data_IF_226514547251
#
_entry.id   IF_226514547251
#
_cell.length_a   1.000
_cell.length_b   1.000
_cell.length_c   1.000
_cell.angle_alpha   90.00
_cell.angle_beta   90.00
_cell.angle_gamma   90.00
#
_symmetry.space_group_name_H-M   'P 1'
#
loop_
_entity.id
_entity.type
_entity.pdbx_description
1 polymer ?
#
# COMPACT_ATOMS: atom_id res chain seq x y z
N UNK A 1 -21.46 -28.68 4.02
CA UNK A 1 -21.31 -27.08 5.24
C UNK A 1 -19.85 -26.42 4.37
N UNK A 2 -20.04 -25.70 3.65
CA UNK A 2 -18.46 -24.88 3.75
C UNK A 2 -18.76 -24.26 5.28
N UNK A 3 -17.65 -23.84 5.67
CA UNK A 3 -17.65 -23.37 7.26
C UNK A 3 -17.39 -21.77 6.79
N UNK A 4 -18.06 -21.35 7.97
CA UNK A 4 -18.52 -19.81 7.72
C UNK A 4 -16.70 -19.13 7.66
N UNK A 5 -16.63 -18.40 6.85
CA UNK A 5 -15.74 -17.88 6.46
C UNK A 5 -15.55 -16.58 7.75
N UNK A 6 -14.52 -16.79 9.12
CA UNK A 6 -14.79 -15.76 9.46
C UNK A 6 -13.62 -14.53 8.61
N UNK A 7 -14.33 -13.11 8.17
CA UNK A 7 -13.50 -12.19 7.86
C UNK A 7 -11.97 -11.76 8.27
N UNK A 8 -11.87 -12.72 9.52
CA UNK A 8 -10.49 -12.33 10.66
C UNK A 8 -9.39 -13.12 10.24
N UNK A 9 -9.22 -13.93 8.86
CA UNK A 9 -8.31 -14.67 8.57
C UNK A 9 -7.88 -14.94 7.26
N UNK A 10 -6.56 -15.32 6.67
CA UNK A 10 -5.78 -15.21 4.95
C UNK A 10 -7.20 -16.25 4.71
N UNK A 11 -7.01 -16.24 3.61
CA UNK A 11 -7.83 -17.12 2.59
C UNK A 11 -6.99 -18.38 2.58
N UNK A 12 -7.79 -19.68 2.32
CA UNK A 12 -7.55 -21.02 2.04
C UNK A 12 -6.44 -21.29 1.15
N UNK A 13 -6.38 -20.89 -0.11
CA UNK A 13 -6.10 -20.49 -1.09
C UNK A 13 -5.44 -18.82 -1.82
N UNK A 14 -4.30 -19.47 -2.73
CA UNK A 14 -3.90 -17.99 -3.13
C UNK A 14 -4.73 -17.64 -4.09
N UNK A 15 -5.05 -16.42 -3.91
CA UNK A 15 -5.96 -15.30 -4.53
C UNK A 15 -5.18 -14.61 -6.14
N UNK A 16 -3.84 -14.33 -5.71
CA UNK A 16 -3.24 -13.56 -6.67
C UNK A 16 -1.76 -14.40 -7.24
N UNK A 17 -2.10 -15.28 -8.18
CA UNK A 17 -1.61 -15.83 -8.39
C UNK A 17 -1.12 -16.00 -9.68
N UNK A 18 -2.41 -14.98 -11.00
CA UNK A 18 -1.70 -15.01 -12.38
C UNK A 18 -2.24 -13.45 -12.70
N UNK A 19 -1.77 -12.76 -13.65
CA UNK A 19 -2.39 -11.57 -14.22
C UNK A 19 -3.88 -12.31 -14.69
N UNK A 20 -4.56 -11.02 -13.72
CA UNK A 20 -6.24 -11.11 -13.90
C UNK A 20 -7.06 -9.71 -13.24
N UNK A 21 -8.13 -9.33 -13.31
CA UNK A 21 -8.90 -8.15 -12.81
C UNK A 21 -9.57 -8.90 -11.64
N UNK A 22 -10.08 -8.18 -10.95
CA UNK A 22 -10.77 -8.19 -9.61
C UNK A 22 -12.08 -7.24 -10.23
N UNK A 23 -13.01 -7.17 -9.96
CA UNK A 23 -14.02 -6.51 -10.16
C UNK A 23 -15.23 -6.77 -8.98
N UNK A 24 -15.25 -5.57 -7.70
CA UNK A 24 -15.79 -5.63 -6.93
C UNK A 24 -17.06 -4.27 -6.83
N UNK A 25 -18.32 -4.02 -6.07
CA UNK A 25 -18.87 -2.84 -6.21
C UNK A 25 -18.05 -1.70 -5.96
N UNK A 26 -18.08 -1.03 -6.78
CA UNK A 26 -17.34 0.82 -6.78
C UNK A 26 -16.58 0.23 -6.86
N UNK A 27 -15.13 -0.63 -7.27
CA UNK A 27 -14.02 -0.60 -7.86
C UNK A 27 -13.69 -1.91 -8.31
N UNK A 28 -12.15 -2.01 -9.01
CA UNK A 28 -11.87 -2.81 -9.82
C UNK A 28 -10.36 -2.89 -9.53
N UNK A 29 -9.44 -3.62 -8.92
CA UNK A 29 -7.66 -4.19 -9.10
C UNK A 29 -7.44 -4.92 -10.31
N UNK A 30 -6.25 -4.59 -10.77
CA UNK A 30 -5.62 -5.25 -11.72
C UNK A 30 -4.43 -6.01 -10.48
N UNK A 31 -4.31 -7.23 -11.20
CA UNK A 31 -3.50 -8.26 -10.72
C UNK A 31 -2.15 -8.31 -11.63
N UNK A 32 -1.36 -8.06 -11.62
CA UNK A 32 -0.48 -8.28 -12.70
C UNK A 32 0.63 -9.11 -11.85
N UNK A 33 1.63 -10.23 -12.37
CA UNK A 33 2.53 -11.43 -12.05
C UNK A 33 3.15 -11.70 -13.08
N UNK A 34 4.42 -11.40 -12.65
CA UNK A 34 5.15 -11.59 -13.56
C UNK A 34 5.79 -13.44 -13.40
N UNK A 35 5.41 -13.72 -14.77
CA UNK A 35 5.84 -15.24 -14.45
C UNK A 35 6.87 -16.01 -13.99
N UNK A 36 8.67 -15.24 -14.45
CA UNK A 36 9.51 -16.02 -13.87
C UNK A 36 9.91 -15.41 -12.53
N UNK A 37 9.57 -14.34 -12.35
CA UNK A 37 9.83 -14.26 -10.71
C UNK A 37 8.65 -14.62 -9.82
N UNK A 38 7.62 -14.54 -10.14
CA UNK A 38 6.28 -14.33 -9.60
C UNK A 38 5.80 -13.20 -8.73
N UNK A 39 6.11 -12.40 -8.75
CA UNK A 39 6.10 -11.11 -8.97
C UNK A 39 4.92 -10.35 -8.65
N UNK A 40 4.10 -9.89 -7.93
CA UNK A 40 2.65 -9.16 -7.98
C UNK A 40 2.70 -7.79 -7.80
N UNK A 41 2.14 -7.02 -8.61
CA UNK A 41 1.89 -5.91 -8.76
C UNK A 41 0.55 -5.70 -8.67
N UNK A 42 -0.22 -5.21 -7.30
CA UNK A 42 -1.57 -5.02 -7.32
C UNK A 42 -1.65 -4.01 -6.80
N UNK A 43 -3.13 -3.65 -7.66
CA UNK A 43 -3.41 -1.80 -7.86
C UNK A 43 -4.64 -1.85 -8.33
N UNK A 44 -5.56 -0.68 -7.90
CA UNK A 44 -6.40 0.29 -8.70
C UNK A 44 -6.56 0.09 -9.97
N UNK A 45 -7.52 -0.55 -10.96
CA UNK A 45 -7.36 -0.68 -12.45
C UNK A 45 -7.35 1.10 -12.84
N UNK A 46 -7.79 1.82 -11.81
CA UNK A 46 -7.95 3.78 -12.60
C UNK A 46 -6.36 3.98 -12.12
N UNK A 47 -5.27 3.37 -12.03
CA UNK A 47 -4.10 3.84 -11.61
C UNK A 47 -3.71 4.21 -13.27
N UNK A 48 -3.00 5.44 -13.31
CA UNK A 48 -2.08 5.39 -14.28
C UNK A 48 -0.47 5.65 -14.75
N UNK A 49 -0.52 6.16 -13.02
CA UNK A 49 1.32 5.81 -13.08
C UNK A 49 1.80 4.64 -12.54
N UNK A 50 1.74 3.70 -12.44
CA UNK A 50 1.69 2.24 -11.80
C UNK A 50 3.00 1.98 -12.31
N UNK A 51 3.46 2.26 -13.93
CA UNK A 51 4.93 2.05 -14.59
C UNK A 51 5.37 2.90 -15.28
N UNK A 52 5.11 4.24 -14.96
CA UNK A 52 5.01 5.03 -15.75
C UNK A 52 6.82 5.71 -15.07
N UNK A 53 7.21 5.97 -16.03
CA UNK A 53 8.84 6.89 -15.49
C UNK A 53 8.80 7.94 -14.82
N UNK A 54 9.15 8.42 -13.44
CA UNK A 54 9.56 9.36 -12.80
C UNK A 54 10.76 10.18 -13.81
N UNK A 55 9.73 11.22 -14.21
CA UNK A 55 10.65 12.14 -15.30
C UNK A 55 10.94 13.93 -14.31
N UNK A 56 11.83 14.91 -14.83
CA UNK A 56 11.64 16.02 -14.90
C UNK A 56 10.34 16.69 -15.60
N UNK A 57 9.54 17.34 -14.73
CA UNK A 57 8.57 18.19 -16.11
C UNK A 57 8.69 18.92 -17.42
N UNK A 58 10.13 19.46 -16.66
CA UNK A 58 10.69 20.46 -18.00
C UNK A 58 11.29 20.04 -18.60
N UNK A 59 12.03 19.14 -18.59
CA UNK A 59 12.75 18.52 -19.54
C UNK A 59 12.17 16.76 -20.27
N UNK A 60 12.17 16.34 -19.61
CA UNK A 60 11.37 15.10 -19.53
C UNK A 60 12.66 13.55 -19.59
N UNK A 61 13.48 14.10 -18.96
CA UNK A 61 14.68 13.48 -18.23
C UNK A 61 14.12 12.54 -17.17
N UNK A 62 14.76 11.76 -17.42
CA UNK A 62 14.31 10.40 -16.04
C UNK A 62 14.95 11.24 -15.00
N UNK A 63 14.64 10.93 -14.16
CA UNK A 63 14.82 10.96 -12.44
C UNK A 63 15.54 10.34 -12.10
N UNK A 64 16.65 10.02 -11.97
CA UNK A 64 17.79 8.89 -10.94
C UNK A 64 17.98 9.87 -9.47
N UNK A 65 16.95 8.99 -8.25
CA UNK A 65 16.97 9.25 -7.24
C UNK A 65 18.41 8.96 -6.66
N UNK A 66 19.27 9.97 -6.33
CA UNK A 66 20.75 10.03 -5.40
C UNK A 66 20.27 10.08 -3.66
N UNK A 67 21.03 9.16 -3.04
CA UNK A 67 21.54 9.22 -1.70
C UNK A 67 21.18 10.07 -0.60
N UNK A 68 21.63 11.23 -1.59
CA UNK A 68 21.52 12.46 -0.87
C UNK A 68 20.65 13.46 -1.11
N UNK A 69 19.28 13.29 -2.13
CA UNK A 69 18.09 13.98 -2.26
C UNK A 69 17.52 14.18 -1.37
N UNK A 70 16.95 14.70 -0.32
CA UNK A 70 16.24 14.62 0.45
C UNK A 70 15.42 16.12 0.95
N UNK A 71 15.19 15.66 -0.66
CA UNK A 71 14.26 17.58 -1.34
C UNK A 71 13.24 16.56 -1.61
N UNK A 72 12.89 15.82 -1.78
CA UNK A 72 11.48 15.29 -2.40
C UNK A 72 10.26 15.53 -2.11
N UNK A 73 10.09 14.99 -0.61
CA UNK A 73 9.35 15.59 0.10
C UNK A 73 10.23 16.80 1.27
N UNK A 74 9.40 17.35 2.14
CA UNK A 74 9.64 17.88 3.39
C UNK A 74 9.19 16.62 4.65
N UNK A 75 10.55 16.31 5.13
CA UNK A 75 10.12 15.24 6.11
C UNK A 75 9.57 16.01 7.24
N UNK A 76 8.63 15.28 8.02
CA UNK A 76 8.12 15.67 9.15
C UNK A 76 7.87 14.25 10.54
N UNK A 77 9.30 13.52 10.92
CA UNK A 77 9.19 12.89 11.48
C UNK A 77 7.71 12.09 12.51
N UNK A 78 6.58 12.73 12.40
CA UNK A 78 5.73 12.36 12.91
C UNK A 78 4.66 11.60 11.70
N UNK A 79 5.16 11.59 10.29
CA UNK A 79 4.13 10.98 9.01
C UNK A 79 4.59 9.69 9.37
N UNK A 80 5.71 9.10 9.45
CA UNK A 80 5.84 7.64 8.99
C UNK A 80 5.10 6.63 10.30
N UNK A 81 4.91 7.00 11.48
CA UNK A 81 3.87 6.26 12.08
C UNK A 81 2.49 6.08 11.74
N UNK A 82 1.71 7.20 10.78
CA UNK A 82 0.92 7.47 10.67
C UNK A 82 0.35 6.43 9.24
N UNK A 83 1.12 6.51 8.57
CA UNK A 83 1.72 5.35 7.54
C UNK A 83 1.36 3.89 7.56
N UNK A 84 2.36 3.40 9.24
CA UNK A 84 2.40 2.34 9.20
C UNK A 84 1.02 1.96 10.48
N UNK A 85 0.35 2.85 10.96
CA UNK A 85 -0.86 2.54 11.69
C UNK A 85 -2.06 2.36 10.55
N UNK A 86 -2.00 3.25 9.77
CA UNK A 86 -3.02 2.83 8.85
C UNK A 86 -3.07 1.56 7.87
N UNK A 87 -1.39 0.83 7.36
CA UNK A 87 -1.36 -0.48 7.46
C UNK A 87 -1.76 -1.41 8.51
N UNK A 88 -1.30 -1.19 9.50
CA UNK A 88 -1.65 -2.01 10.53
C UNK A 88 -2.97 -2.24 11.14
N UNK A 89 -3.73 -1.04 10.65
CA UNK A 89 -5.44 -1.29 11.11
C UNK A 89 -6.11 -1.98 9.99
N UNK A 90 -5.81 -2.35 8.63
CA UNK A 90 -6.34 -2.77 7.79
C UNK A 90 -6.29 -4.42 8.01
N UNK A 91 -5.52 -4.85 8.94
CA UNK A 91 -4.72 -6.10 8.67
C UNK A 91 -5.90 -6.78 10.30
N UNK A 92 -6.51 -7.74 10.40
CA UNK A 92 -7.16 -8.43 11.74
C UNK A 92 -5.92 -9.19 12.33
N UNK A 93 -6.44 -9.09 13.59
CA UNK A 93 -4.61 -9.49 14.40
C UNK A 93 -4.03 -11.15 14.33
N UNK A 94 -5.40 -11.75 13.99
CA UNK A 94 -5.37 -13.11 13.27
C UNK A 94 -5.15 -13.17 12.15
N UNK A 95 -4.90 -12.30 11.34
CA UNK A 95 -4.29 -12.04 9.50
C UNK A 95 -2.58 -11.81 9.73
N UNK A 96 -2.56 -10.60 10.48
CA UNK A 96 -1.08 -10.55 11.16
C UNK A 96 -0.25 -11.60 11.81
N UNK A 97 -0.97 -12.54 12.48
CA UNK A 97 -0.89 -13.92 13.29
C UNK A 97 -0.17 -14.69 12.10
N UNK A 98 -0.65 -14.69 11.21
CA UNK A 98 -0.61 -15.79 9.77
C UNK A 98 -0.07 -15.47 9.13
N UNK A 99 0.81 -13.95 9.19
CA UNK A 99 1.40 -13.45 8.36
C UNK A 99 2.80 -13.20 8.82
N UNK A 100 3.21 -13.70 9.70
CA UNK A 100 4.76 -14.01 10.19
C UNK A 100 4.95 -13.22 10.71
N UNK A 101 6.65 -13.40 9.95
CA UNK A 101 7.79 -12.10 10.02
C UNK A 101 7.92 -11.33 8.57
N UNK A 102 7.08 -11.77 7.16
CA UNK A 102 7.50 -11.67 6.26
C UNK A 102 6.67 -10.33 6.06
N UNK A 103 7.33 -9.32 5.31
CA UNK A 103 6.78 -8.10 4.61
C UNK A 103 6.03 -7.93 3.08
N UNK A 104 5.71 -6.66 3.38
CA UNK A 104 5.17 -6.19 1.92
C UNK A 104 5.23 -4.91 1.67
N UNK A 105 5.17 -4.82 0.34
CA UNK A 105 5.97 -3.18 -0.44
C UNK A 105 4.21 -2.53 -0.56
N UNK A 106 4.59 -1.47 -0.20
CA UNK A 106 3.36 -0.32 -0.19
C UNK A 106 4.02 0.59 -0.81
N UNK A 107 3.44 1.36 -2.24
CA UNK A 107 3.79 2.50 -2.38
C UNK A 107 2.95 3.23 -2.61
N UNK A 108 3.31 4.50 -2.44
CA UNK A 108 2.27 5.51 -2.85
C UNK A 108 2.68 6.88 -3.98
N UNK A 109 2.17 6.77 -4.66
CA UNK A 109 2.33 7.87 -5.85
C UNK A 109 1.58 9.14 -5.46
N UNK A 110 2.43 10.52 -5.14
CA UNK A 110 1.83 11.96 -4.64
C UNK A 110 1.96 12.78 -5.71
N UNK A 111 1.10 13.75 -5.64
CA UNK A 111 0.70 15.13 -6.47
C UNK A 111 2.13 15.65 -6.19
N UNK A 112 2.76 15.89 -7.09
CA UNK A 112 3.89 17.44 -7.25
C UNK A 112 3.61 18.65 -6.54
N UNK A 113 2.03 18.92 -6.53
CA UNK A 113 2.01 20.42 -6.67
C UNK A 113 0.95 20.02 -5.16
N UNK A 114 0.09 19.23 -4.97
CA UNK A 114 -0.21 19.32 -3.18
C UNK A 114 0.21 18.30 -2.66
N UNK A 115 0.96 17.55 -2.72
CA UNK A 115 1.62 16.27 -1.84
C UNK A 115 0.27 15.59 -1.61
N UNK A 116 -0.38 15.50 -2.28
CA UNK A 116 -1.62 14.08 -1.68
C UNK A 116 -1.43 12.67 -2.25
N UNK A 117 -1.44 11.76 -1.69
CA UNK A 117 -1.85 10.38 -2.62
C UNK A 117 -2.70 10.62 -3.67
N UNK A 118 -1.89 10.15 -4.61
CA UNK A 118 -2.68 9.90 -5.76
C UNK A 118 -3.35 8.59 -5.95
N UNK A 119 -2.11 7.66 -6.01
CA UNK A 119 -2.24 6.15 -6.62
C UNK A 119 -1.48 5.51 -5.06
N UNK A 120 -1.72 4.24 -5.06
CA UNK A 120 -1.53 3.19 -4.33
C UNK A 120 -1.21 1.86 -4.76
N UNK A 121 -0.12 1.51 -4.86
CA UNK A 121 0.17 -0.22 -5.31
C UNK A 121 0.66 -0.83 -4.25
N UNK A 122 0.63 -2.40 -4.47
CA UNK A 122 1.55 -3.22 -3.46
C UNK A 122 1.44 -4.08 -4.19
N UNK A 123 3.22 -4.42 -3.26
CA UNK A 123 4.31 -5.44 -4.43
C UNK A 123 4.43 -6.74 -2.94
N UNK A 124 4.53 -8.26 -3.68
CA UNK A 124 4.40 -9.07 -2.84
C UNK A 124 4.75 -10.26 -3.53
N UNK A 125 5.21 -11.56 -3.27
CA UNK A 125 5.21 -12.67 -4.15
C UNK A 125 4.01 -13.71 -4.01
N UNK A 126 3.81 -14.83 -5.53
CA UNK A 126 2.79 -15.44 -5.45
C UNK A 126 2.93 -16.36 -4.01
N UNK A 127 3.64 -16.73 -3.80
CA UNK A 127 4.48 -17.64 -2.57
C UNK A 127 4.37 -16.97 -1.50
N UNK A 128 4.01 -15.98 -1.07
CA UNK A 128 4.08 -15.04 0.24
C UNK A 128 2.74 -15.07 0.51
N UNK A 129 2.27 -15.07 1.70
CA UNK A 129 0.72 -14.78 2.82
C UNK A 129 0.37 -13.71 2.11
N UNK A 130 1.04 -13.25 1.79
CA UNK A 130 0.33 -11.80 1.11
C UNK A 130 -0.52 -12.16 -0.08
N UNK A 131 -0.43 -13.47 -0.93
CA UNK A 131 -0.99 -13.56 -1.83
C UNK A 131 -2.44 -14.47 -1.54
N UNK A 132 -2.70 -14.36 -0.03
CA UNK A 132 -3.96 -14.89 0.54
C UNK A 132 -4.79 -13.80 1.36
N UNK A 133 -4.08 -12.52 1.22
CA UNK A 133 -4.54 -11.51 2.05
C UNK A 133 -5.74 -11.21 1.43
N UNK A 134 -7.84 -11.13 1.66
CA UNK A 134 -8.61 -10.19 1.02
C UNK A 134 -8.49 -9.16 0.10
N UNK A 135 -9.12 -8.91 -0.88
CA UNK A 135 -9.17 -7.85 -1.62
C UNK A 135 -9.14 -6.13 -0.95
N UNK A 136 -10.50 -6.74 0.33
CA UNK A 136 -10.84 -5.42 0.79
C UNK A 136 -9.86 -5.06 1.51
N UNK A 137 -8.79 -5.60 2.35
CA UNK A 137 -8.12 -5.35 3.11
C UNK A 137 -6.65 -4.17 2.41
N UNK A 138 -6.02 -4.68 1.26
CA UNK A 138 -5.74 -3.95 0.28
C UNK A 138 -6.47 -2.57 0.30
N UNK A 139 -7.85 -2.58 -0.52
CA UNK A 139 -8.67 -1.49 -0.70
C UNK A 139 -8.93 -0.39 0.69
N UNK A 140 -8.98 -1.24 2.00
CA UNK A 140 -8.50 -0.20 3.22
C UNK A 140 -7.31 1.03 3.06
N UNK A 141 -6.38 0.14 3.05
CA UNK A 141 -4.96 0.64 2.68
C UNK A 141 -5.38 1.91 1.94
N UNK A 142 -5.41 1.80 0.64
CA UNK A 142 -5.51 2.52 -0.52
C UNK A 142 -6.69 3.68 -0.05
N UNK A 143 -7.49 3.68 0.77
CA UNK A 143 -8.51 4.64 0.84
C UNK A 143 -7.92 5.73 1.91
N UNK A 144 -7.68 5.02 2.60
CA UNK A 144 -7.11 5.20 3.90
C UNK A 144 -6.19 6.50 3.78
N UNK A 145 -5.28 5.76 2.80
CA UNK A 145 -3.36 6.52 2.40
C UNK A 145 -4.03 7.95 2.16
N UNK A 146 -5.39 7.60 0.61
CA UNK A 146 -5.48 9.22 -0.13
C UNK A 146 -6.51 9.54 0.69
N UNK A 147 -6.73 9.19 2.13
CA UNK A 147 -7.78 10.12 2.51
C UNK A 147 -7.05 11.16 3.75
N UNK A 148 -5.67 10.42 4.43
CA UNK A 148 -5.71 11.12 5.99
C UNK A 148 -4.02 11.41 5.70
N UNK A 149 -3.09 11.06 4.58
CA UNK A 149 -1.91 10.82 4.24
C UNK A 149 -1.49 12.37 3.41
N UNK A 150 -1.00 13.38 3.99
CA UNK A 150 -0.65 14.58 2.79
C UNK A 150 0.84 15.13 3.34
N UNK A 151 1.78 14.91 2.40
CA UNK A 151 2.84 15.04 2.42
C UNK A 151 3.09 16.50 2.09
N UNK A 152 4.18 17.33 2.32
CA UNK A 152 4.66 18.61 1.63
C UNK A 152 5.77 18.56 0.85
N UNK A 153 5.56 19.28 -0.79
CA UNK A 153 6.16 18.21 -1.97
C UNK A 153 7.86 19.36 -1.37
N UNK A 154 8.82 18.96 -1.68
CA UNK A 154 10.20 19.24 -1.76
C UNK A 154 10.42 20.35 -2.49
N UNK A 155 11.82 20.77 -2.92
CA UNK A 155 12.12 21.74 -3.92
C UNK A 155 12.09 20.72 -5.28
N UNK A 156 13.11 19.42 -5.42
CA UNK A 156 13.23 18.83 -6.19
C UNK A 156 11.72 17.55 -6.92
N UNK A 157 11.01 17.53 -5.82
CA UNK A 157 9.75 16.79 -5.81
C UNK A 157 8.93 17.73 -6.83
N UNK A 158 8.85 18.83 -6.63
CA UNK A 158 7.62 19.76 -7.12
C UNK A 158 8.42 20.19 -8.71
N UNK A 159 9.25 19.62 -9.19
CA UNK A 159 9.79 19.45 -10.40
C UNK A 159 9.81 18.15 -11.24
N UNK A 160 9.51 17.09 -10.84
CA UNK A 160 8.64 15.97 -11.17
C UNK A 160 7.33 15.48 -11.33
N UNK A 161 7.00 14.98 -12.50
CA UNK A 161 5.62 14.29 -13.09
C UNK A 161 4.57 13.47 -11.78
N UNK A 162 5.29 13.01 -11.28
CA UNK A 162 5.03 12.39 -9.19
C UNK A 162 6.37 12.05 -8.52
N UNK A 163 5.67 12.23 -7.46
CA UNK A 163 6.58 11.87 -6.28
C UNK A 163 6.24 9.89 -5.93
N UNK A 164 7.15 9.53 -5.34
CA UNK A 164 6.96 8.18 -5.25
C UNK A 164 7.47 7.63 -3.94
N UNK A 165 6.91 7.15 -3.40
CA UNK A 165 7.35 7.09 -1.69
C UNK A 165 6.86 5.57 -1.38
N UNK A 166 8.13 4.39 -0.99
CA UNK A 166 7.97 2.95 -0.92
C UNK A 166 8.40 2.87 0.58
N UNK A 167 7.71 1.45 1.09
CA UNK A 167 8.49 1.24 2.18
C UNK A 167 7.73 -0.41 2.26
N UNK A 168 8.58 -1.29 3.49
CA UNK A 168 8.46 -2.39 3.35
C UNK A 168 7.53 -2.49 5.17
N UNK A 169 6.68 -3.52 5.20
CA UNK A 169 5.92 -3.50 6.06
C UNK A 169 5.71 -4.93 6.37
N UNK A 170 5.71 -5.24 7.82
CA UNK A 170 5.41 -6.45 8.53
C UNK A 170 3.85 -5.83 9.47
N UNK A 171 2.42 -6.00 8.96
CA UNK A 171 1.41 -5.52 9.50
C UNK A 171 1.56 -6.02 11.36
N UNK A 172 1.25 -5.23 12.13
CA UNK A 172 0.50 -5.94 13.79
C UNK A 172 -0.84 -6.14 14.13
N UNK A 173 -1.37 -5.60 12.87
CA UNK A 173 -2.93 -6.03 13.30
C UNK A 173 -3.51 -4.70 14.21
N UNK A 174 -5.22 -4.95 13.78
CA UNK A 174 -5.81 -4.00 14.73
C UNK A 174 -5.59 -3.94 15.93
N UNK A 175 -5.73 -3.13 16.52
CA UNK A 175 -5.95 -2.53 18.09
C UNK A 175 -6.70 -3.01 18.69
N UNK A 176 -6.74 -4.01 19.79
CA UNK A 176 -8.28 -4.37 20.56
C UNK A 176 -8.94 -2.93 20.90
N UNK A 177 -10.03 -2.78 21.00
CA UNK A 177 -10.80 -1.81 21.02
C UNK A 177 -10.60 -1.29 22.68
N UNK A 178 -10.56 -0.02 22.75
CA UNK A 178 -10.15 0.46 24.51
C UNK A 178 -11.02 -0.02 25.58
N UNK A 179 -10.74 -0.71 26.26
CA UNK A 179 -11.96 -0.87 27.26
C UNK A 179 -12.98 0.35 27.80
N UNK A 180 -14.45 -0.13 28.50
CA UNK A 180 -15.15 1.21 29.12
C UNK A 180 -14.78 1.80 29.78
N UNK A 181 -14.89 3.38 29.93
CA UNK A 181 -14.61 3.93 31.03
C UNK A 181 -14.90 3.11 32.54
N UNK A 182 -13.61 3.22 33.45
CA UNK A 182 -14.41 2.78 34.47
C UNK A 182 -13.85 0.93 34.48
N UNK A 183 -13.23 0.54 33.87
CA UNK A 183 -12.98 -0.56 33.74
C UNK A 183 -11.33 -1.12 34.31
N UNK A 184 -10.39 0.08 34.06
CA UNK A 184 -9.14 -0.10 34.79
C UNK A 184 -8.98 -0.16 36.08
N UNK A 185 -9.79 -0.30 37.12
CA UNK A 185 -9.80 0.01 38.29
C UNK A 185 -9.37 -1.16 38.90
#
# INVERSE_FOLDING_TARGET
DKPIRTEESLEGTVIYKKTTTFEVDGYTYQCDVDDGSQFVTLYNKENKLTYKDIVYKATGKIYIGSWNEKKVIEYNSSMSWQEDFIVDQAFTKAMADELGKREFTITMLLSPDTGKVMEVNFNFTTFSPYARVPLHVYREIEVKLKEQIHFKPGEVGKQLNYIMLSWRQKPQGKLPPLPPPGSLM
#
